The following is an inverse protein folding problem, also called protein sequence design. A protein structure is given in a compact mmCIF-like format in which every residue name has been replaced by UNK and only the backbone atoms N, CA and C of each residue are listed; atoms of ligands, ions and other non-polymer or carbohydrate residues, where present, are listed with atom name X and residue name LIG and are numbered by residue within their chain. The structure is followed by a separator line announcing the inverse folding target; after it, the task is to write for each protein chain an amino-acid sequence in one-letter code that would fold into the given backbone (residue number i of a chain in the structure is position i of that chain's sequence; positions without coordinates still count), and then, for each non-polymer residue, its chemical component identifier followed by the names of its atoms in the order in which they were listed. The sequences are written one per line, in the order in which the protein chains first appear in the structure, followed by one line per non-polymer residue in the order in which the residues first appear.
data_IF_392144263808
#
_entry.id   IF_392144263808
#
_cell.length_a   1.000
_cell.length_b   1.000
_cell.length_c   1.000
_cell.angle_alpha   90.00
_cell.angle_beta   90.00
_cell.angle_gamma   90.00
#
_symmetry.space_group_name_H-M   'P 1'
#
loop_
_entity.id
_entity.type
_entity.pdbx_description
1 polymer ?
#
# COMPACT_ATOMS: atom_id res chain seq x y z
N UNK A 1 8.41 0.49 -24.40
CA UNK A 1 7.00 0.58 -23.80
C UNK A 1 6.15 1.76 -25.20
N UNK A 2 5.03 0.42 -25.60
CA UNK A 2 4.32 1.50 -26.87
C UNK A 2 3.14 2.06 -26.05
N UNK A 3 2.18 3.08 -26.23
CA UNK A 3 1.55 4.00 -25.87
C UNK A 3 0.02 3.15 -25.58
N UNK A 4 0.12 2.09 -26.63
CA UNK A 4 -1.02 1.61 -26.45
C UNK A 4 -1.05 0.48 -25.22
N UNK A 5 0.14 -0.04 -24.95
CA UNK A 5 0.41 -0.63 -23.87
C UNK A 5 0.24 0.09 -22.66
N UNK A 6 0.77 1.09 -22.73
CA UNK A 6 0.25 2.28 -21.01
C UNK A 6 -1.13 2.25 -21.06
N UNK A 7 -2.12 2.96 -22.36
CA UNK A 7 -3.54 2.99 -21.64
C UNK A 7 -4.04 1.70 -21.74
N UNK A 8 -3.40 0.15 -22.53
CA UNK A 8 -3.84 -0.77 -21.67
C UNK A 8 -4.14 -1.43 -20.39
N UNK A 9 -2.88 -1.09 -20.02
CA UNK A 9 -2.65 -1.09 -18.63
C UNK A 9 -3.11 -0.49 -17.40
N UNK A 10 -3.49 0.63 -17.89
CA UNK A 10 -4.16 2.17 -16.93
C UNK A 10 -5.29 1.74 -17.08
N UNK A 11 -6.31 1.06 -18.08
CA UNK A 11 -7.60 0.73 -18.37
C UNK A 11 -7.74 -0.69 -17.52
N UNK A 12 -7.00 -1.72 -17.29
CA UNK A 12 -6.99 -2.77 -16.40
C UNK A 12 -6.52 -2.39 -15.02
N UNK A 13 -6.19 -1.35 -14.64
CA UNK A 13 -6.13 -1.04 -13.09
C UNK A 13 -7.46 0.07 -12.56
N UNK A 14 -7.91 0.76 -13.82
CA UNK A 14 -9.36 1.09 -13.49
C UNK A 14 -10.43 0.32 -13.47
N UNK A 15 -10.51 -0.90 -14.16
CA UNK A 15 -11.17 -2.00 -14.40
C UNK A 15 -10.97 -2.77 -13.17
N UNK A 16 -10.39 -3.18 -12.57
CA UNK A 16 -9.91 -4.06 -11.21
C UNK A 16 -10.67 -2.73 -10.29
N UNK A 17 -10.07 -1.50 -9.71
CA UNK A 17 -10.67 -0.83 -9.15
C UNK A 17 -12.55 -0.67 -9.13
N UNK A 18 -13.02 -0.63 -9.93
CA UNK A 18 -14.15 -0.70 -9.97
C UNK A 18 -15.09 -1.98 -10.00
N UNK A 19 -14.35 -3.22 -10.07
CA UNK A 19 -15.00 -4.31 -9.77
C UNK A 19 -14.44 -4.22 -7.98
N UNK A 20 -13.51 -3.79 -7.85
CA UNK A 20 -13.52 -4.05 -6.07
C UNK A 20 -14.70 -2.99 -5.37
N UNK A 21 -14.92 -1.83 -6.38
CA UNK A 21 -15.98 -0.89 -5.82
C UNK A 21 -17.28 -1.32 -5.93
N UNK A 22 -17.73 -2.22 -6.83
CA UNK A 22 -19.03 -3.15 -7.23
C UNK A 22 -18.82 -3.77 -6.15
N UNK A 23 -17.82 -4.71 -6.02
CA UNK A 23 -17.89 -5.68 -4.54
C UNK A 23 -18.30 -5.48 -3.21
N UNK A 24 -18.10 -4.14 -3.26
CA UNK A 24 -18.28 -3.18 -2.01
C UNK A 24 -19.44 -2.84 -1.70
N UNK A 25 -20.89 -3.37 -2.56
CA UNK A 25 -22.22 -2.95 -2.66
C UNK A 25 -22.77 -4.36 -2.20
N UNK A 26 -22.10 -5.86 -2.12
CA UNK A 26 -22.37 -7.03 -1.73
C UNK A 26 -21.45 -7.68 -0.96
N UNK A 27 -20.29 -6.71 0.08
CA UNK A 27 -19.68 -7.15 0.86
C UNK A 27 -19.48 -6.10 2.16
N UNK A 28 -20.18 -6.12 3.22
CA UNK A 28 -20.24 -5.31 4.54
C UNK A 28 -19.11 -4.84 4.78
N UNK A 29 -18.24 -5.60 5.21
CA UNK A 29 -16.48 -5.49 6.08
C UNK A 29 -15.90 -4.34 4.67
N UNK A 30 -15.62 -4.69 3.07
CA UNK A 30 -15.41 -3.38 2.46
C UNK A 30 -15.89 -2.63 2.07
N UNK A 31 -17.47 -2.45 2.64
CA UNK A 31 -18.30 -1.32 2.26
C UNK A 31 -17.46 -0.49 4.19
N UNK A 32 -17.26 -0.60 4.80
CA UNK A 32 -17.14 -0.38 6.14
C UNK A 32 -14.90 -0.26 5.86
N UNK A 33 -14.10 -1.08 4.80
CA UNK A 33 -12.91 -0.59 4.92
C UNK A 33 -12.75 0.61 4.10
N UNK A 34 -13.69 0.78 2.96
CA UNK A 34 -13.70 2.21 2.04
C UNK A 34 -14.35 3.27 2.44
N UNK A 35 -15.48 2.79 3.43
CA UNK A 35 -16.12 3.80 4.41
C UNK A 35 -14.87 4.58 5.04
N UNK A 36 -14.31 3.90 5.89
CA UNK A 36 -13.50 4.05 7.23
C UNK A 36 -12.00 4.68 6.18
N UNK A 37 -11.62 4.49 5.40
CA UNK A 37 -10.52 4.84 4.56
C UNK A 37 -11.30 6.33 3.61
N UNK A 38 -12.06 6.50 3.46
CA UNK A 38 -12.43 7.47 2.89
C UNK A 38 -12.88 9.00 4.21
N UNK A 39 -13.37 8.43 5.49
CA UNK A 39 -13.28 8.80 6.45
C UNK A 39 -11.89 9.26 6.99
N UNK A 40 -10.84 8.70 6.92
CA UNK A 40 -9.31 8.97 7.16
C UNK A 40 -8.95 9.99 6.85
N UNK A 41 -9.24 9.95 5.28
CA UNK A 41 -8.85 10.88 3.44
C UNK A 41 -9.36 12.01 4.31
N UNK A 42 -10.35 12.15 4.64
CA UNK A 42 -11.24 13.45 4.86
C UNK A 42 -10.37 14.07 6.13
N UNK A 43 -10.54 13.13 7.32
CA UNK A 43 -10.09 13.57 8.20
C UNK A 43 -8.89 14.09 8.22
N UNK A 44 -7.58 13.45 7.37
CA UNK A 44 -6.47 14.40 7.25
C UNK A 44 -6.68 15.45 6.38
N UNK A 45 -7.00 15.83 5.57
CA UNK A 45 -7.21 16.69 4.77
C UNK A 45 -8.27 18.14 5.33
N UNK A 46 -8.65 18.01 6.78
CA UNK A 46 -9.43 18.77 7.50
C UNK A 46 -8.39 18.96 8.84
N UNK A 47 -7.89 18.29 9.32
CA UNK A 47 -6.83 18.12 10.51
C UNK A 47 -7.83 17.49 11.49
N UNK A 48 -8.63 16.51 11.47
CA UNK A 48 -9.27 16.14 12.40
C UNK A 48 -8.69 14.82 13.10
N UNK A 49 -7.67 15.46 13.79
CA UNK A 49 -6.54 14.37 14.01
C UNK A 49 -7.04 13.38 15.15
N UNK A 50 -8.68 13.86 16.27
CA UNK A 50 -8.87 12.59 16.69
C UNK A 50 -9.98 11.42 15.90
N UNK A 51 -10.33 12.09 15.29
CA UNK A 51 -11.06 11.34 13.55
C UNK A 51 -10.35 10.39 13.20
N UNK A 52 -9.00 10.73 12.25
CA UNK A 52 -8.24 10.38 11.92
C UNK A 52 -7.26 8.96 12.91
N UNK A 53 -7.41 9.86 13.92
CA UNK A 53 -6.47 8.08 14.89
C UNK A 53 -7.50 7.14 15.09
N UNK A 54 -8.58 7.43 15.56
CA UNK A 54 -10.13 6.34 15.83
C UNK A 54 -10.27 5.81 14.98
N UNK A 55 -10.58 6.08 13.04
CA UNK A 55 -11.00 5.48 12.06
C UNK A 55 -9.49 4.77 11.30
N UNK A 56 -8.56 5.38 11.72
CA UNK A 56 -7.28 4.48 11.00
C UNK A 56 -7.21 2.99 11.91
N UNK A 57 -7.54 2.71 13.01
CA UNK A 57 -7.43 1.36 14.06
C UNK A 57 -8.42 0.40 13.43
N UNK A 58 -9.57 0.81 12.88
CA UNK A 58 -10.66 0.29 12.07
C UNK A 58 -10.05 -0.46 10.57
N UNK A 59 -9.73 0.46 9.44
CA UNK A 59 -9.10 0.11 8.56
C UNK A 59 -8.86 -1.16 8.28
N UNK A 60 -7.28 -1.35 8.73
CA UNK A 60 -6.77 -2.39 8.74
C UNK A 60 -7.58 -4.15 9.06
N UNK A 61 -8.49 -4.00 10.26
CA UNK A 61 -9.67 -5.08 10.62
C UNK A 61 -10.69 -5.01 9.63
N UNK A 62 -11.20 -3.83 9.31
CA UNK A 62 -12.36 -4.16 8.04
C UNK A 62 -11.77 -4.93 6.83
N UNK A 63 -10.38 -4.41 6.23
CA UNK A 63 -9.83 -5.18 5.44
C UNK A 63 -9.57 -7.17 5.57
N UNK A 64 -9.04 -7.04 6.68
CA UNK A 64 -8.97 -8.67 7.10
C UNK A 64 -10.12 -9.33 7.38
N UNK A 65 -11.17 -8.37 7.48
CA UNK A 65 -12.41 -9.42 7.30
C UNK A 65 -12.70 -9.72 6.04
N UNK A 66 -12.38 -9.04 4.53
CA UNK A 66 -12.58 -9.61 3.35
C UNK A 66 -11.71 -10.26 3.06
N UNK A 67 -10.57 -10.59 4.01
CA UNK A 67 -9.16 -12.24 3.63
C UNK A 67 -10.22 -13.19 4.04
N UNK A 68 -10.87 -12.59 5.25
CA UNK A 68 -11.77 -14.18 5.98
C UNK A 68 -12.61 -14.56 4.92
N UNK A 69 -13.46 -13.62 4.66
CA UNK A 69 -14.46 -14.49 3.41
C UNK A 69 -14.33 -15.05 2.47
N UNK A 70 -12.71 -14.85 1.84
CA UNK A 70 -12.34 -15.16 0.82
C UNK A 70 -11.17 -16.68 0.36
N UNK A 71 -10.87 -16.70 1.76
CA UNK A 71 -10.09 -18.11 2.20
C UNK A 71 -9.13 -17.36 2.90
N UNK A 72 -9.21 -18.01 4.40
CA UNK A 72 -7.70 -17.47 5.38
C UNK A 72 -6.57 -17.55 4.61
N UNK A 73 -5.96 -16.64 4.43
CA UNK A 73 -4.51 -16.38 4.50
C UNK A 73 -3.84 -16.05 5.62
N UNK A 74 -3.21 -17.22 6.87
CA UNK A 74 -2.66 -16.79 7.46
C UNK A 74 -1.35 -15.50 7.73
N UNK A 75 -0.88 -15.73 6.30
CA UNK A 75 0.47 -15.22 5.99
C UNK A 75 -0.40 -13.18 5.61
N UNK A 76 -1.28 -12.99 4.84
CA UNK A 76 -1.51 -11.63 4.87
C UNK A 76 -2.79 -11.21 6.22
N UNK A 77 -3.44 -12.22 6.95
CA UNK A 77 -4.04 -11.54 7.90
C UNK A 77 -2.85 -10.77 9.05
N UNK A 78 -1.51 -11.27 9.20
CA UNK A 78 -0.29 -11.49 9.98
C UNK A 78 0.19 -10.27 9.32
N UNK A 79 1.01 -10.28 8.19
CA UNK A 79 0.79 -9.05 6.94
C UNK A 79 0.05 -7.46 7.48
N UNK A 80 -1.41 -7.25 7.35
CA UNK A 80 -2.26 -6.92 7.76
C UNK A 80 -2.09 -6.42 9.26
N UNK A 81 -2.00 -7.16 9.79
CA UNK A 81 -1.75 -6.97 11.53
C UNK A 81 -0.36 -6.04 11.21
N UNK A 82 0.56 -6.48 10.94
CA UNK A 82 2.08 -5.48 10.38
C UNK A 82 1.09 -3.98 9.69
N UNK A 83 0.58 -3.68 9.23
CA UNK A 83 0.20 -3.31 8.24
C UNK A 83 -0.53 -1.58 9.46
N UNK A 84 -1.30 -2.46 10.42
CA UNK A 84 -1.86 -1.80 11.21
C UNK A 84 -1.14 -0.89 12.36
N UNK A 85 -0.19 -1.69 12.81
CA UNK A 85 1.05 -1.32 13.17
C UNK A 85 1.79 -0.19 12.72
N UNK A 86 2.20 -0.41 11.32
CA UNK A 86 2.74 0.53 10.42
C UNK A 86 1.54 2.14 10.45
N UNK A 87 0.32 1.55 10.10
CA UNK A 87 -0.85 2.71 10.40
C UNK A 87 -0.45 3.63 11.58
N UNK A 88 -0.56 2.95 12.87
CA UNK A 88 -0.49 3.40 13.79
C UNK A 88 0.68 4.27 14.12
N UNK A 89 1.82 3.98 13.92
CA UNK A 89 2.69 4.59 13.94
C UNK A 89 2.93 5.50 12.96
N UNK A 90 2.49 5.80 11.84
CA UNK A 90 1.74 7.12 10.95
C UNK A 90 1.17 8.03 11.76
N UNK A 91 0.55 7.97 12.64
CA UNK A 91 -0.23 8.83 13.60
C UNK A 91 1.14 9.91 14.80
N UNK A 92 1.77 9.24 15.11
CA UNK A 92 3.28 10.04 15.15
C UNK A 92 3.70 11.23 14.32
N UNK A 93 3.32 12.37 14.99
CA UNK A 93 4.10 13.35 14.27
C UNK A 93 5.31 12.84 13.43
N UNK A 94 5.72 13.55 12.21
CA UNK A 94 7.09 13.56 11.83
C UNK A 94 8.67 13.61 12.53
N UNK A 95 8.56 14.28 13.24
CA UNK A 95 9.16 14.92 13.87
C UNK A 95 10.03 13.57 15.05
N UNK A 96 9.16 12.59 15.31
CA UNK A 96 9.78 11.33 15.87
C UNK A 96 8.92 9.65 15.29
N UNK A 97 10.08 9.52 14.17
CA UNK A 97 9.62 8.12 13.75
C UNK A 97 9.94 6.89 14.20
N UNK A 98 8.66 6.34 14.71
CA UNK A 98 8.99 4.97 15.73
C UNK A 98 9.58 3.89 14.59
N UNK A 99 10.58 3.12 15.17
CA UNK A 99 10.96 1.84 14.53
C UNK A 99 10.09 0.66 14.49
N UNK A 100 9.18 0.83 15.28
CA UNK A 100 7.86 -0.44 15.82
C UNK A 100 6.98 -0.10 14.30
N UNK A 101 7.06 0.89 13.71
CA UNK A 101 5.85 1.16 12.76
C UNK A 101 6.83 0.80 11.15
N UNK A 102 8.06 0.93 11.05
CA UNK A 102 8.73 0.17 10.02
C UNK A 102 8.94 -0.99 10.06
N UNK A 103 9.23 -1.55 11.27
CA UNK A 103 8.87 -3.14 11.63
C UNK A 103 7.39 -3.68 11.12
N UNK A 104 6.53 -2.69 11.46
CA UNK A 104 4.68 -2.93 10.44
C UNK A 104 5.37 -3.41 9.05
N UNK A 105 5.42 -2.18 8.71
CA UNK A 105 5.17 -1.59 7.16
C UNK A 105 6.27 -3.18 6.49
N UNK A 106 7.30 -3.48 6.75
CA UNK A 106 8.10 -4.47 6.37
C UNK A 106 7.42 -5.80 6.74
N UNK A 107 7.30 -5.96 7.44
CA UNK A 107 6.14 -7.28 7.69
C UNK A 107 4.95 -7.34 7.03
N UNK A 108 4.04 -6.62 6.70
CA UNK A 108 3.14 -6.27 5.68
C UNK A 108 3.35 -6.30 4.13
N UNK A 109 4.86 -5.53 3.88
CA UNK A 109 5.11 -6.18 2.47
C UNK A 109 5.35 -6.80 2.39
N UNK A 110 6.15 -7.64 3.44
CA UNK A 110 7.14 -9.21 3.46
C UNK A 110 5.47 -10.36 3.19
N UNK A 111 4.21 -9.64 3.76
CA UNK A 111 3.32 -11.03 3.69
C UNK A 111 2.96 -10.70 2.13
N UNK A 112 2.97 -10.09 1.84
CA UNK A 112 2.47 -9.69 0.08
C UNK A 112 3.73 -10.55 -0.79
N UNK A 113 4.83 -9.94 -0.69
CA UNK A 113 5.73 -10.44 -1.23
C UNK A 113 5.78 -12.29 -1.22
N UNK A 114 5.84 -12.38 0.05
CA UNK A 114 5.79 -14.26 -0.23
C UNK A 114 4.66 -15.02 -0.44
N UNK A 115 3.33 -14.22 -0.55
CA UNK A 115 1.83 -14.52 -1.18
C UNK A 115 2.07 -14.38 -2.65
N UNK A 116 2.29 -13.26 -2.93
CA UNK A 116 2.85 -12.83 -4.75
C UNK A 116 4.05 -14.46 -5.03
N UNK A 117 5.04 -14.35 -4.36
CA UNK A 117 6.27 -15.38 -4.57
C UNK A 117 5.14 -16.82 -4.62
N UNK A 118 4.22 -17.37 -4.02
CA UNK A 118 3.56 -18.60 -3.75
C UNK A 118 3.03 -18.75 -4.95
N UNK A 119 2.19 -17.69 -5.47
CA UNK A 119 1.78 -18.04 -6.79
C UNK A 119 2.28 -17.70 -8.31
N UNK A 120 3.70 -17.74 -8.07
CA UNK A 120 4.51 -18.08 -9.34
C UNK A 120 5.39 -16.24 -9.96
N UNK A 121 4.95 -15.63 -8.57
CA UNK A 121 5.88 -14.10 -8.88
C UNK A 121 7.21 -14.28 -9.29
N UNK A 122 7.81 -13.93 -10.23
CA UNK A 122 9.29 -14.00 -10.31
C UNK A 122 9.85 -12.15 -10.35
N UNK A 123 10.77 -12.00 -10.04
CA UNK A 123 11.90 -10.44 -10.27
C UNK A 123 12.32 -11.08 -11.65
N UNK A 124 12.71 -9.63 -12.04
CA UNK A 124 13.31 -9.59 -13.07
C UNK A 124 13.93 -7.83 -13.35
N UNK A 125 14.71 -8.05 -13.57
CA UNK A 125 16.05 -7.54 -13.45
C UNK A 125 15.35 -5.78 -14.28
N UNK A 126 14.95 -6.14 -15.64
CA UNK A 126 14.10 -5.10 -16.06
C UNK A 126 13.57 -4.05 -15.59
N UNK A 127 12.50 -4.76 -14.79
CA UNK A 127 11.22 -4.20 -13.95
C UNK A 127 11.42 -3.78 -12.68
N UNK A 128 12.85 -4.19 -12.46
CA UNK A 128 13.01 -3.64 -11.00
C UNK A 128 13.80 -2.76 -10.98
N UNK A 129 14.55 -2.21 -11.81
CA UNK A 129 15.35 -0.75 -12.20
C UNK A 129 14.99 0.41 -11.55
N UNK A 130 13.57 0.83 -12.11
CA UNK A 130 12.93 2.10 -11.57
C UNK A 130 12.50 1.83 -10.17
N UNK A 131 12.05 0.59 -9.41
CA UNK A 131 11.85 0.67 -8.25
C UNK A 131 13.16 0.42 -7.05
N UNK A 132 14.40 0.02 -7.93
CA UNK A 132 15.54 -0.01 -7.19
C UNK A 132 16.30 1.66 -7.23
N UNK A 133 16.17 2.04 -8.58
CA UNK A 133 16.46 3.53 -8.27
C UNK A 133 15.07 4.65 -7.48
N UNK A 134 14.11 4.12 -7.22
CA UNK A 134 13.46 4.74 -6.51
C UNK A 134 13.75 4.78 -4.94
N UNK A 135 14.10 3.53 -4.69
CA UNK A 135 14.41 3.16 -3.13
C UNK A 135 15.96 3.75 -2.98
N UNK A 136 16.92 3.97 -3.65
CA UNK A 136 18.62 4.08 -3.85
C UNK A 136 17.80 6.12 -3.61
N UNK A 137 17.37 6.49 -4.42
CA UNK A 137 16.83 7.94 -3.90
C UNK A 137 16.37 7.99 -2.52
N UNK A 138 15.70 7.09 -2.06
CA UNK A 138 14.88 7.48 -1.11
C UNK A 138 15.97 6.91 0.38
N UNK A 139 17.01 5.94 0.58
CA UNK A 139 18.05 6.01 1.61
C UNK A 139 18.88 7.12 1.00
N UNK A 140 19.26 7.40 0.27
CA UNK A 140 20.47 8.66 -0.32
C UNK A 140 19.35 9.85 0.62
N UNK A 141 17.96 10.31 0.81
CA UNK A 141 17.29 11.44 1.33
C UNK A 141 17.34 10.91 2.74
N UNK A 142 16.75 10.00 3.28
CA UNK A 142 17.23 9.26 4.45
C UNK A 142 18.84 9.84 5.07
N UNK A 143 19.55 9.31 4.66
CA UNK A 143 21.31 9.77 4.72
C UNK A 143 21.40 11.17 4.76
N UNK A 144 20.97 12.23 3.72
CA UNK A 144 20.89 13.90 4.13
C UNK A 144 20.08 14.23 4.80
N UNK A 145 19.07 13.35 5.01
CA UNK A 145 18.07 14.24 6.00
C UNK A 145 17.62 13.89 7.32
N UNK A 146 18.03 12.90 7.80
CA UNK A 146 17.33 12.25 9.20
C UNK A 146 18.06 10.90 9.03
N UNK A 147 19.28 10.74 9.48
CA UNK A 147 20.62 9.33 9.60
C UNK A 147 19.34 8.44 10.46
N UNK A 148 18.52 8.59 11.21
CA UNK A 148 17.72 7.86 12.08
C UNK A 148 16.83 6.88 10.97
N UNK A 149 16.47 7.19 9.78
CA UNK A 149 15.84 6.86 8.79
C UNK A 149 16.29 5.67 7.88
N UNK A 150 17.85 5.58 7.74
CA UNK A 150 18.51 4.81 7.03
C UNK A 150 18.48 3.62 6.86
N UNK A 151 18.16 2.72 7.78
CA UNK A 151 18.19 1.09 8.16
C UNK A 151 16.72 1.17 8.04
N UNK A 152 15.54 1.86 8.44
CA UNK A 152 14.51 1.40 8.10
C UNK A 152 13.86 2.09 6.72
N UNK A 153 14.61 2.98 6.16
CA UNK A 153 14.04 3.07 4.60
C UNK A 153 14.88 1.97 3.64
N UNK A 154 16.51 1.02 4.33
CA UNK A 154 16.97 0.19 3.51
C UNK A 154 16.12 -1.19 3.98
N UNK A 155 16.20 -1.15 4.96
CA UNK A 155 14.61 -2.57 4.83
C UNK A 155 13.38 -2.48 4.57
N UNK A 156 12.76 -1.43 5.12
CA UNK A 156 11.12 -1.37 4.55
C UNK A 156 11.22 -0.99 3.30
N UNK A 157 12.32 0.13 2.64
CA UNK A 157 11.61 0.25 1.45
C UNK A 157 12.18 -0.78 0.45
N UNK A 158 12.99 -2.07 0.69
CA UNK A 158 13.43 -2.79 0.18
C UNK A 158 12.10 -3.95 -0.48
N UNK A 159 11.47 -4.04 1.25
CA UNK A 159 10.32 -4.99 0.96
C UNK A 159 9.23 -4.54 0.21
N UNK A 160 9.29 -2.81 0.01
CA UNK A 160 7.81 -2.40 -0.43
C UNK A 160 8.53 -2.50 -2.04
N UNK A 161 10.00 -2.18 -2.33
CA UNK A 161 10.09 -2.61 -3.91
C UNK A 161 9.80 -3.49 -4.53
N UNK A 162 10.27 -4.53 -3.94
CA UNK A 162 9.79 -6.75 -4.04
C UNK A 162 8.84 -6.39 -3.92
N UNK A 163 7.64 -5.94 -3.40
CA UNK A 163 6.16 -6.34 -3.30
C UNK A 163 5.52 -5.29 -4.78
N UNK A 164 6.08 -4.24 -5.22
CA UNK A 164 5.96 -3.72 -6.14
C UNK A 164 6.48 -4.22 -7.41
N UNK A 165 7.63 -5.16 -7.61
CA UNK A 165 8.37 -5.38 -8.15
C UNK A 165 7.31 -6.54 -8.90
N UNK A 166 6.57 -7.77 -7.84
CA UNK A 166 6.32 -8.97 -8.01
C UNK A 166 5.27 -8.84 -8.75
N UNK A 167 3.97 -7.65 -7.88
CA UNK A 167 3.13 -7.62 -8.47
C UNK A 167 2.85 -6.88 -9.50
N UNK A 168 3.80 -6.76 -10.24
CA UNK A 168 3.93 -6.28 -11.80
C UNK A 168 4.82 -7.26 -12.56
N UNK A 169 4.83 -8.80 -12.05
CA UNK A 169 5.15 -9.96 -13.02
C UNK A 169 3.70 -10.47 -13.85
N UNK A 170 3.93 -10.07 -15.36
CA UNK A 170 2.82 -10.29 -16.66
C UNK A 170 2.31 -12.52 -15.85
N UNK A 171 3.05 -13.04 -15.27
CA UNK A 171 2.72 -14.26 -14.88
C UNK A 171 1.19 -14.17 -14.02
N UNK A 172 0.93 -13.30 -13.30
CA UNK A 172 0.45 -12.70 -12.78
C UNK A 172 -1.04 -11.91 -13.19
N UNK A 173 -1.02 -11.33 -14.39
CA UNK A 173 -1.91 -10.49 -15.09
C UNK A 173 -2.72 -10.93 -16.26
N UNK A 174 -2.34 -12.38 -16.09
CA UNK A 174 -3.59 -13.13 -17.41
C UNK A 174 -4.42 -13.43 -16.82
N UNK A 175 -5.08 -13.16 -15.44
CA UNK A 175 -5.86 -13.84 -14.57
C UNK A 175 -7.08 -13.18 -14.67
N UNK A 176 -7.64 -13.06 -13.12
CA UNK A 176 -8.95 -12.68 -13.31
C UNK A 176 -9.14 -11.16 -13.29
N UNK A 177 -10.09 -10.49 -13.35
CA UNK A 177 -10.07 -8.64 -13.64
C UNK A 177 -9.23 -7.90 -12.23
N UNK A 178 -9.74 -8.30 -11.07
CA UNK A 178 -9.03 -8.68 -9.66
C UNK A 178 -7.20 -8.73 -9.88
N UNK A 179 -6.92 -9.79 -10.33
CA UNK A 179 -5.69 -9.90 -10.29
C UNK A 179 -4.82 -9.12 -11.59
N UNK A 180 -5.16 -8.42 -12.36
CA UNK A 180 -4.93 -7.38 -12.96
C UNK A 180 -4.57 -6.16 -12.81
N UNK A 181 -5.38 -6.14 -11.10
CA UNK A 181 -4.95 -4.77 -9.63
C UNK A 181 -4.08 -4.94 -9.40
N UNK A 182 -3.15 -6.12 -9.17
CA UNK A 182 -2.19 -6.27 -7.83
C UNK A 182 -1.02 -5.41 -8.53
N UNK A 183 -0.30 -5.44 -9.61
CA UNK A 183 1.02 -4.08 -10.01
C UNK A 183 0.62 -3.02 -9.86
N UNK A 184 -1.05 -2.09 -10.30
CA UNK A 184 -1.44 -1.01 -9.68
C UNK A 184 -1.57 -0.65 -8.44
N UNK A 185 -1.90 -1.59 -7.30
CA UNK A 185 -1.93 -1.67 -6.31
C UNK A 185 -0.52 -1.17 -5.47
N UNK A 186 0.18 -2.25 -5.91
CA UNK A 186 1.64 -2.37 -5.25
C UNK A 186 2.56 -1.50 -5.60
N UNK A 187 2.52 -0.93 -6.91
CA UNK A 187 2.59 0.73 -7.41
C UNK A 187 2.17 2.19 -6.31
N UNK A 188 0.71 2.03 -6.27
CA UNK A 188 0.42 3.05 -5.06
C UNK A 188 1.30 2.69 -3.58
N UNK A 189 1.00 1.37 -3.20
CA UNK A 189 1.75 0.94 -1.93
C UNK A 189 3.03 2.02 -2.02
N UNK A 190 4.02 1.83 -3.03
CA UNK A 190 5.25 2.00 -2.84
C UNK A 190 5.48 3.51 -3.09
N UNK A 191 4.59 4.38 -3.56
CA UNK A 191 4.66 5.76 -4.05
C UNK A 191 4.09 6.39 -2.94
N UNK A 192 3.26 5.80 -2.15
CA UNK A 192 2.50 6.28 -0.41
C UNK A 192 3.60 6.32 0.40
N UNK A 193 4.58 4.84 0.32
CA UNK A 193 5.36 4.98 1.42
C UNK A 193 6.90 6.12 0.85
N UNK A 194 6.69 6.00 -0.24
CA UNK A 194 7.75 7.41 -1.15
C UNK A 194 7.47 8.74 -0.70
N UNK A 195 6.10 9.18 -0.32
CA UNK A 195 5.64 10.08 0.18
C UNK A 195 5.28 10.45 1.91
N UNK A 196 5.13 9.37 2.53
CA UNK A 196 5.19 9.04 4.02
C UNK A 196 7.06 9.37 3.93
N UNK A 197 8.15 8.88 3.45
CA UNK A 197 9.27 9.24 3.60
C UNK A 197 9.44 10.74 3.15
N UNK A 198 9.19 11.56 2.23
CA UNK A 198 8.96 12.48 2.41
C UNK A 198 8.89 13.65 2.77
N UNK A 199 7.41 13.41 3.98
CA UNK A 199 6.63 13.89 4.99
C UNK A 199 7.71 13.97 6.44
N UNK A 200 8.44 12.96 6.36
CA UNK A 200 9.30 12.60 7.65
C UNK A 200 10.64 13.22 7.31
N UNK A 201 11.09 13.73 6.20
CA UNK A 201 12.85 14.32 5.93
C UNK A 201 12.44 15.73 5.65
N UNK A 202 11.02 15.80 4.57
CA UNK A 202 11.23 17.39 3.68
C UNK A 202 10.43 18.15 3.86
N UNK A 203 9.33 17.44 4.51
CA UNK A 203 8.07 18.15 4.59
C UNK A 203 7.23 17.77 5.78
N UNK A 204 8.27 18.54 7.25
CA UNK A 204 7.32 18.53 8.39
C UNK A 204 6.56 19.02 9.06
N UNK A 205 6.39 19.67 8.45
CA UNK A 205 5.25 20.76 8.66
C UNK A 205 3.66 20.36 8.87
N UNK A 206 2.64 20.93 9.83
CA UNK A 206 1.00 20.81 8.96
C UNK A 206 0.22 22.15 8.69
N UNK A 207 0.65 22.90 7.18
CA UNK A 207 -0.45 23.38 6.46
C UNK A 207 -1.15 22.47 5.69
N UNK A 208 -1.93 23.47 5.13
CA UNK A 208 -2.83 22.96 4.29
C UNK A 208 -2.53 21.87 3.20
N UNK A 209 -1.38 22.26 2.38
CA UNK A 209 -0.37 22.26 1.76
C UNK A 209 0.08 20.59 2.05
N UNK A 210 0.15 20.23 3.48
CA UNK A 210 0.91 19.06 3.85
C UNK A 210 -0.40 18.01 4.25
N UNK A 211 -1.60 18.65 5.27
CA UNK A 211 -2.47 17.92 5.26
C UNK A 211 -2.98 17.31 3.56
N UNK A 212 -3.17 17.79 2.52
CA UNK A 212 -3.30 17.34 1.19
C UNK A 212 -2.19 16.64 0.86
N UNK A 213 -1.12 16.50 1.04
CA UNK A 213 -0.07 15.36 0.88
C UNK A 213 -0.49 14.02 1.93
N UNK A 214 -0.46 14.54 3.35
CA UNK A 214 -0.73 13.64 4.03
C UNK A 214 -2.10 12.25 3.43
N UNK A 215 -3.36 13.26 2.88
CA UNK A 215 -4.38 12.49 2.52
C UNK A 215 -4.35 11.88 1.21
N UNK A 216 -3.52 12.32 0.29
CA UNK A 216 -2.90 11.81 -1.05
C UNK A 216 -2.32 10.39 -0.59
N UNK A 217 -1.03 10.57 0.20
CA UNK A 217 -0.63 9.39 1.00
C UNK A 217 -1.74 8.07 1.08
N UNK A 218 -2.50 9.09 2.08
CA UNK A 218 -4.00 7.85 2.62
C UNK A 218 -4.57 7.13 1.39
N UNK A 219 -5.06 7.93 0.70
CA UNK A 219 -6.02 7.50 -0.07
C UNK A 219 -5.39 6.59 -0.90
N UNK A 220 -3.60 6.75 -1.70
CA UNK A 220 -3.16 5.72 -2.10
C UNK A 220 -2.80 4.19 -1.11
N UNK A 221 -2.62 4.89 -0.12
CA UNK A 221 -2.49 3.03 0.78
C UNK A 221 -4.00 2.46 0.48
N UNK A 222 -5.40 3.08 0.52
CA UNK A 222 -6.32 2.82 0.54
C UNK A 222 -6.39 2.01 -0.52
N UNK A 223 -6.15 2.68 -1.67
CA UNK A 223 -7.05 1.43 -2.59
C UNK A 223 -6.16 0.63 -3.14
N UNK A 224 -4.22 1.09 -3.04
CA UNK A 224 -3.40 0.03 -2.66
C UNK A 224 -3.86 -1.00 -1.90
N UNK A 225 -4.15 -1.50 -0.97
CA UNK A 225 -4.42 -2.37 0.16
C UNK A 225 -5.49 -3.08 -0.71
N UNK A 226 -6.67 -2.26 -1.14
CA UNK A 226 -7.76 -3.24 -1.78
C UNK A 226 -7.18 -3.82 -2.68
N UNK A 227 -6.50 -3.30 -3.79
CA UNK A 227 -6.13 -4.04 -5.29
C UNK A 227 -5.01 -4.91 -4.81
N UNK A 228 -4.18 -4.65 -4.25
CA UNK A 228 -3.50 -5.85 -3.64
C UNK A 228 -3.94 -6.88 -2.93
N UNK A 229 -5.00 -6.63 -1.57
CA UNK A 229 -5.43 -7.90 -1.22
C UNK A 229 -6.72 -8.63 -2.08
N UNK A 230 -7.55 -7.93 -2.87
CA UNK A 230 -8.41 -8.54 -3.93
C UNK A 230 -7.88 -9.33 -5.23
N UNK A 231 -6.67 -8.99 -5.61
CA UNK A 231 -5.88 -9.48 -6.68
C UNK A 231 -5.44 -10.35 -5.88
N UNK A 232 -4.68 -10.75 -4.85
CA UNK A 232 -4.63 -12.17 -4.09
C UNK A 232 -5.97 -12.99 -3.38
N UNK A 233 -7.23 -12.47 -3.00
CA UNK A 233 -7.82 -13.48 -2.40
C UNK A 233 -9.21 -13.68 -3.14
N UNK A 234 -9.19 -12.83 -4.69
CA UNK A 234 -10.39 -13.36 -5.31
C UNK A 234 -10.06 -14.09 -6.45
N UNK A 235 -8.93 -13.93 -6.96
CA UNK A 235 -8.51 -15.00 -7.96
C UNK A 235 -8.40 -16.31 -8.10
N UNK A 236 -9.22 -16.55 -7.24
CA UNK A 236 -10.03 -18.24 -6.69
C UNK A 236 -11.68 -18.60 -7.34
N UNK A 237 -11.52 -17.62 -7.96
CA UNK A 237 -13.44 -17.42 -8.43
C UNK A 237 -13.39 -18.43 -9.62
N UNK A 238 -13.29 -19.43 -9.65
CA UNK A 238 -13.35 -20.38 -10.80
C UNK A 238 -14.81 -21.40 -10.78
#
# INVERSE_FOLDING_TARGET
MSVNYLVSHTRAGADALLASLLAATEEPERLAYLGAGKLAVISKLLGWRRVDRAVTQTVMPALAASVLRHGSSPMLLAGLAGGLVGDRAKLVPPTRTPVWGLCGIAANHAAYAVELHGRGARTSISRSGLRAAAWTVGVGLASWRKKELIAPAVIAGAFVCATSTLADDPALQDGSTPAKGLGHGANLLLGAEGIALLRETLLTGDSARHRAVDAAMRAGQIIGHLLVIDGLTRDQTN
#
